data_IF_751173418858
#
_entry.id   IF_751173418858
#
_cell.length_a   1.000
_cell.length_b   1.000
_cell.length_c   1.000
_cell.angle_alpha   90.00
_cell.angle_beta   90.00
_cell.angle_gamma   90.00
#
_symmetry.space_group_name_H-M   'P 1'
#
loop_
_entity.id
_entity.type
_entity.pdbx_description
1 polymer ?
#
# COMPACT_ATOMS: atom_id res chain seq x y z
N UNK A 1 -8.20 -50.79 -30.70
CA UNK A 1 -8.43 -49.17 -30.77
C UNK A 1 -9.05 -48.43 -29.96
N UNK A 2 -9.25 -48.50 -29.06
CA UNK A 2 -9.88 -47.55 -27.81
C UNK A 2 -9.07 -47.30 -26.37
N UNK A 3 -7.76 -46.61 -26.46
CA UNK A 3 -7.15 -46.30 -25.65
C UNK A 3 -6.39 -44.93 -25.42
N UNK A 4 -6.72 -44.02 -27.24
CA UNK A 4 -6.28 -43.15 -27.42
C UNK A 4 -6.81 -41.68 -26.60
N UNK A 5 -8.07 -41.75 -26.37
CA UNK A 5 -9.14 -40.38 -26.28
C UNK A 5 -9.57 -39.84 -24.69
N UNK A 6 -8.47 -40.73 -23.74
CA UNK A 6 -8.82 -39.86 -22.06
C UNK A 6 -6.97 -39.24 -22.15
N UNK A 7 -6.38 -39.22 -23.08
CA UNK A 7 -5.15 -38.09 -22.90
C UNK A 7 -5.29 -36.47 -22.99
N UNK A 8 -6.43 -36.32 -24.06
CA UNK A 8 -6.73 -35.24 -24.04
C UNK A 8 -7.76 -34.34 -23.30
N UNK A 9 -8.15 -34.46 -22.40
CA UNK A 9 -8.64 -34.38 -21.42
C UNK A 9 -8.02 -33.99 -20.00
N UNK A 10 -6.43 -32.98 -19.98
CA UNK A 10 -5.72 -32.69 -19.06
C UNK A 10 -4.80 -31.11 -19.41
N UNK A 11 -5.72 -30.84 -20.54
CA UNK A 11 -4.57 -29.73 -21.21
C UNK A 11 -4.98 -28.50 -21.52
N UNK A 12 -5.59 -27.51 -20.63
CA UNK A 12 -6.21 -26.58 -20.20
C UNK A 12 -5.95 -26.20 -18.74
N UNK A 13 -4.47 -25.89 -17.95
CA UNK A 13 -4.61 -25.92 -16.38
C UNK A 13 -3.95 -24.26 -17.08
N UNK A 14 -4.75 -22.90 -16.82
CA UNK A 14 -3.91 -22.07 -17.15
C UNK A 14 -2.98 -21.58 -16.23
N UNK A 15 -1.46 -21.54 -16.53
CA UNK A 15 -0.39 -21.06 -15.44
C UNK A 15 -1.01 -19.84 -15.13
N UNK A 16 -1.67 -19.77 -14.01
CA UNK A 16 -1.57 -18.57 -13.42
C UNK A 16 -0.17 -18.48 -12.78
N UNK A 17 -0.06 -17.25 -13.16
CA UNK A 17 1.75 -16.83 -12.85
C UNK A 17 1.13 -15.83 -11.61
N UNK A 18 0.69 -16.01 -10.45
CA UNK A 18 1.03 -15.25 -9.31
C UNK A 18 2.77 -15.21 -9.07
N UNK A 19 2.49 -13.97 -9.55
CA UNK A 19 3.71 -12.97 -9.02
C UNK A 19 3.20 -12.64 -7.20
N UNK A 20 4.58 -13.25 -6.87
CA UNK A 20 4.21 -12.97 -4.94
C UNK A 20 3.64 -11.40 -5.11
N UNK A 21 2.71 -11.10 -4.06
CA UNK A 21 2.06 -9.85 -4.03
C UNK A 21 2.98 -9.11 -3.17
N UNK A 22 3.52 -8.25 -3.20
CA UNK A 22 4.50 -7.34 -2.74
C UNK A 22 3.77 -6.97 -1.09
N UNK A 23 4.54 -7.66 -0.56
CA UNK A 23 4.30 -7.03 1.02
C UNK A 23 3.82 -5.52 1.33
N UNK A 24 2.54 -4.75 1.76
CA UNK A 24 1.94 -3.58 2.09
C UNK A 24 2.13 -3.56 3.29
N UNK A 25 2.29 -4.49 5.00
CA UNK A 25 1.71 -4.48 5.82
C UNK A 25 2.77 -3.44 6.42
N UNK A 26 2.00 -2.44 7.38
CA UNK A 26 2.70 -1.72 8.48
C UNK A 26 2.82 -2.18 9.65
N UNK A 27 3.84 -1.95 10.42
CA UNK A 27 4.56 -2.77 11.73
C UNK A 27 5.25 -1.54 12.20
N UNK A 28 4.85 -0.12 12.62
CA UNK A 28 5.58 0.85 13.14
C UNK A 28 5.99 0.54 13.99
N UNK A 29 7.73 0.49 14.75
CA UNK A 29 8.15 0.31 15.96
C UNK A 29 7.39 1.05 17.29
N UNK A 30 7.74 0.24 18.60
CA UNK A 30 6.44 0.59 19.46
C UNK A 30 7.51 2.76 19.79
N UNK A 31 8.81 2.66 19.42
CA UNK A 31 9.42 3.76 19.58
C UNK A 31 9.38 4.72 18.47
N UNK A 32 8.68 4.69 17.29
CA UNK A 32 8.32 5.57 16.19
C UNK A 32 7.94 7.30 16.51
N UNK A 33 8.65 7.84 15.99
CA UNK A 33 8.11 9.25 15.46
C UNK A 33 6.87 9.38 15.02
N UNK A 34 5.61 10.34 15.20
CA UNK A 34 4.50 10.79 14.28
C UNK A 34 4.40 11.84 14.22
N UNK A 35 3.72 11.61 13.01
CA UNK A 35 3.33 13.14 12.20
C UNK A 35 1.59 13.12 13.09
N UNK A 36 1.21 14.02 13.87
CA UNK A 36 -0.17 14.07 14.34
C UNK A 36 -0.68 15.58 13.15
N UNK A 37 -2.33 14.62 12.70
CA UNK A 37 -2.82 15.91 11.96
C UNK A 37 -3.97 16.27 12.18
N UNK A 38 -4.61 17.15 12.38
CA UNK A 38 -5.39 17.48 13.19
C UNK A 38 -5.99 18.77 11.58
N UNK A 39 -7.17 18.66 11.62
CA UNK A 39 -8.14 19.37 10.80
C UNK A 39 -9.62 19.61 11.09
N UNK A 40 -9.79 21.21 11.65
CA UNK A 40 -10.49 21.86 11.34
C UNK A 40 -11.55 21.91 10.43
N UNK A 41 -12.72 21.32 9.85
CA UNK A 41 -13.80 21.54 9.35
C UNK A 41 -14.76 22.85 9.67
N UNK A 42 -14.89 23.67 8.53
CA UNK A 42 -16.08 24.38 8.85
C UNK A 42 -17.52 23.75 9.04
N UNK A 43 -18.43 24.92 9.37
CA UNK A 43 -19.69 24.31 9.99
C UNK A 43 -20.86 23.82 8.35
N UNK A 44 -21.05 21.94 8.96
CA UNK A 44 -21.46 21.93 8.05
C UNK A 44 -20.93 21.35 6.59
N UNK A 45 -19.80 20.65 7.17
CA UNK A 45 -18.67 20.33 6.30
C UNK A 45 -17.92 18.96 6.55
N UNK A 46 -17.30 17.93 5.65
CA UNK A 46 -16.50 16.93 6.87
C UNK A 46 -14.98 16.94 6.22
N UNK A 47 -13.86 16.78 6.88
CA UNK A 47 -12.50 16.31 6.66
C UNK A 47 -12.43 15.31 5.48
N UNK A 48 -11.96 15.39 4.27
CA UNK A 48 -11.80 14.56 3.51
C UNK A 48 -10.36 13.58 4.14
N UNK A 49 -10.90 12.01 3.80
CA UNK A 49 -9.35 11.33 4.12
C UNK A 49 -8.00 11.96 4.06
N UNK A 50 -7.37 11.03 4.65
CA UNK A 50 -6.02 11.23 4.54
C UNK A 50 -5.08 10.25 3.95
N UNK A 51 -4.34 10.60 2.94
CA UNK A 51 -3.42 9.23 2.19
C UNK A 51 -2.32 9.26 2.80
N UNK A 52 -1.55 8.07 3.21
CA UNK A 52 0.20 8.84 3.06
C UNK A 52 0.60 7.57 2.28
N UNK A 53 2.19 8.06 1.21
CA UNK A 53 2.80 7.04 1.00
C UNK A 53 3.56 6.84 1.40
N UNK A 54 4.31 5.76 1.88
CA UNK A 54 5.32 4.93 2.21
C UNK A 54 6.46 4.79 0.99
N UNK A 55 7.73 4.80 1.24
CA UNK A 55 8.26 4.52 0.42
C UNK A 55 9.78 3.05 1.17
N UNK A 56 10.15 2.48 0.47
CA UNK A 56 11.19 1.29 0.48
C UNK A 56 12.58 1.15 0.14
N UNK A 57 13.13 1.10 0.19
CA UNK A 57 14.70 1.03 -0.24
C UNK A 57 14.96 -0.59 -0.65
N UNK A 58 14.23 -1.66 0.57
CA UNK A 58 14.20 -2.38 0.82
C UNK A 58 13.62 -3.65 -0.12
N UNK A 59 12.16 -3.44 -0.10
CA UNK A 59 11.16 -3.66 -1.33
C UNK A 59 11.06 -3.07 -2.31
N UNK A 60 11.74 -3.01 -3.27
CA UNK A 60 12.11 -2.59 -4.13
C UNK A 60 10.94 -3.04 -5.45
N UNK A 61 10.56 -2.11 -6.31
CA UNK A 61 9.66 -2.43 -7.68
C UNK A 61 10.80 -2.19 -9.12
N UNK A 62 10.30 -3.21 -9.63
CA UNK A 62 11.10 -3.64 -10.62
C UNK A 62 9.94 -3.53 -11.76
N UNK A 63 10.61 -2.81 -12.56
CA UNK A 63 9.59 -2.50 -14.10
C UNK A 63 10.46 -2.50 -14.95
N UNK A 64 9.62 -3.17 -16.19
CA UNK A 64 10.53 -4.02 -17.28
C UNK A 64 10.38 -2.75 -18.74
N UNK A 65 11.33 -2.24 -19.09
CA UNK A 65 11.06 -1.17 -20.35
C UNK A 65 10.85 -2.35 -21.71
N UNK A 66 10.40 -0.91 -22.44
CA UNK A 66 10.15 -1.86 -24.33
C UNK A 66 11.21 -2.57 -24.69
N UNK A 67 12.84 -2.03 -24.17
CA UNK A 67 14.34 -2.47 -24.48
C UNK A 67 14.60 -3.76 -23.80
N UNK A 68 13.25 -4.21 -23.15
CA UNK A 68 14.13 -5.29 -22.46
C UNK A 68 14.83 -5.49 -20.34
N UNK A 69 15.21 -3.82 -21.04
CA UNK A 69 15.74 -3.56 -19.90
C UNK A 69 14.79 -3.67 -18.25
N UNK A 70 15.36 -3.76 -17.34
CA UNK A 70 15.15 -3.76 -15.67
C UNK A 70 15.06 -3.21 -15.22
N UNK A 71 14.63 -2.10 -14.61
CA UNK A 71 15.31 -1.30 -14.00
C UNK A 71 14.35 -1.47 -12.17
N UNK A 72 15.19 -0.09 -11.57
CA UNK A 72 14.53 -1.23 -9.87
C UNK A 72 14.73 0.14 -9.42
N UNK A 73 13.31 0.86 -8.89
CA UNK A 73 12.67 1.98 -8.33
C UNK A 73 12.68 1.39 -6.55
N UNK A 74 12.77 2.37 -5.57
CA UNK A 74 12.39 1.96 -4.08
C UNK A 74 10.49 2.29 -4.59
N UNK A 75 9.78 0.84 -3.73
CA UNK A 75 9.06 0.55 -3.39
C UNK A 75 8.26 2.06 -2.59
N UNK A 76 6.79 1.64 -3.00
CA UNK A 76 5.85 2.61 -2.76
C UNK A 76 4.59 2.00 -2.34
N UNK A 77 4.07 2.41 -0.70
CA UNK A 77 2.87 2.12 0.21
C UNK A 77 1.89 3.06 -0.43
N UNK A 78 0.97 3.35 -0.32
CA UNK A 78 0.11 4.05 -0.54
C UNK A 78 -1.12 3.27 0.64
N UNK A 79 -1.22 4.38 1.66
CA UNK A 79 -2.41 3.86 2.83
C UNK A 79 -3.16 5.32 2.99
N UNK A 80 -4.37 4.44 2.81
CA UNK A 80 -6.04 5.43 3.10
C UNK A 80 -6.31 5.30 4.07
N UNK A 81 -5.98 6.48 4.87
CA UNK A 81 -6.67 6.24 6.49
C UNK A 81 -7.51 7.34 6.82
N UNK A 82 -8.49 6.91 7.04
CA UNK A 82 -9.78 7.55 7.64
C UNK A 82 -9.38 9.06 9.17
N UNK A 83 -9.63 9.76 9.06
CA UNK A 83 -9.61 11.07 9.81
C UNK A 83 -10.71 10.48 11.10
N UNK A 84 -10.88 10.52 11.91
CA UNK A 84 -11.68 10.20 13.48
C UNK A 84 -11.91 11.81 14.00
N UNK A 85 -12.85 12.00 13.78
CA UNK A 85 -13.51 12.96 14.30
C UNK A 85 -13.69 13.38 16.07
N UNK A 86 -13.74 14.70 16.40
CA UNK A 86 -13.79 14.80 18.10
C UNK A 86 -15.62 14.12 18.27
N UNK A 87 -15.62 15.07 19.42
CA UNK A 87 -17.54 14.70 19.94
C UNK A 87 -18.29 15.57 19.35
N UNK A 88 -17.98 16.64 18.98
CA UNK A 88 -18.30 17.87 18.13
C UNK A 88 -18.26 17.59 16.51
N UNK A 89 -17.76 16.81 16.31
CA UNK A 89 -17.79 16.26 14.90
C UNK A 89 -17.27 17.74 13.91
N UNK A 90 -16.11 18.25 14.70
CA UNK A 90 -15.49 19.54 13.97
C UNK A 90 -14.04 19.59 13.68
N UNK A 91 -13.22 18.92 14.87
CA UNK A 91 -12.03 18.55 14.61
C UNK A 91 -11.65 17.10 14.08
N UNK A 92 -11.13 16.98 13.01
CA UNK A 92 -10.59 15.37 12.99
C UNK A 92 -9.42 15.70 13.25
N UNK A 93 -8.94 14.01 13.82
CA UNK A 93 -7.70 13.58 14.00
C UNK A 93 -6.96 12.50 13.34
N UNK A 94 -5.58 12.11 13.14
CA UNK A 94 -4.89 11.26 12.81
C UNK A 94 -3.40 11.26 13.19
N UNK A 95 -2.66 10.10 13.44
CA UNK A 95 -1.57 10.37 13.49
C UNK A 95 -0.78 9.17 12.67
N UNK A 96 0.39 9.62 11.98
CA UNK A 96 0.79 8.88 10.84
C UNK A 96 2.33 8.33 11.40
N UNK A 97 2.75 7.17 11.26
CA UNK A 97 3.90 6.68 11.72
C UNK A 97 4.99 7.33 10.87
N UNK A 98 6.21 8.18 11.30
CA UNK A 98 7.36 8.30 10.29
C UNK A 98 8.11 6.81 9.61
N UNK A 99 8.24 6.78 10.65
CA UNK A 99 8.45 4.70 10.51
C UNK A 99 7.65 4.22 10.55
N UNK A 100 6.73 3.26 9.16
CA UNK A 100 5.79 2.67 8.90
C UNK A 100 6.50 0.89 9.37
N UNK A 101 7.23 0.47 9.08
CA UNK A 101 8.06 -0.81 9.58
C UNK A 101 7.82 -2.11 8.66
N UNK A 102 7.83 -2.84 9.33
CA UNK A 102 6.91 -4.39 8.86
C UNK A 102 8.20 -4.63 7.82
N UNK A 103 8.23 -5.74 7.46
CA UNK A 103 9.22 -6.60 6.47
C UNK A 103 10.15 -5.66 5.25
N UNK A 104 9.22 -4.36 4.82
CA UNK A 104 9.56 -3.87 3.98
C UNK A 104 10.80 -2.53 4.24
N UNK A 105 10.23 -2.75 5.80
CA UNK A 105 11.12 -1.11 6.45
C UNK A 105 10.45 -0.13 5.59
N UNK A 106 9.01 0.47 5.94
CA UNK A 106 8.71 1.22 5.17
C UNK A 106 8.56 2.44 5.59
N UNK A 107 8.85 3.28 4.82
CA UNK A 107 9.45 5.03 5.94
C UNK A 107 8.58 5.91 5.04
N UNK A 108 7.79 6.81 6.10
CA UNK A 108 7.14 7.64 5.01
C UNK A 108 8.01 8.88 4.52
N UNK A 109 7.17 9.05 2.93
CA UNK A 109 7.26 9.81 2.18
C UNK A 109 6.52 11.20 1.76
N UNK A 110 5.17 11.10 1.95
CA UNK A 110 4.43 11.90 1.76
C UNK A 110 3.11 11.73 2.48
N UNK A 111 2.21 12.82 2.90
CA UNK A 111 1.22 12.65 3.46
C UNK A 111 0.68 13.93 1.88
N UNK A 112 -1.09 13.56 1.67
CA UNK A 112 -1.63 14.44 0.93
C UNK A 112 -3.14 14.41 1.72
N UNK A 113 -3.67 15.70 1.81
CA UNK A 113 -5.11 15.93 2.42
C UNK A 113 -6.01 16.54 1.10
N UNK A 114 -6.89 15.49 0.32
CA UNK A 114 -7.86 15.89 -0.83
C UNK A 114 -8.35 14.89 -1.56
#
# INVERSE_FOLDING_TARGET
MKFINLLMLFSIAPLAACAPKRDLTLSPPEQTQWVDIEVVAPPNTTAFPLNALYRSSVCLLEDIHADMTKYKSRGYNPVHMALQPDAAGRVYRQRVALDGGGPCEWKLSMITLG
#
